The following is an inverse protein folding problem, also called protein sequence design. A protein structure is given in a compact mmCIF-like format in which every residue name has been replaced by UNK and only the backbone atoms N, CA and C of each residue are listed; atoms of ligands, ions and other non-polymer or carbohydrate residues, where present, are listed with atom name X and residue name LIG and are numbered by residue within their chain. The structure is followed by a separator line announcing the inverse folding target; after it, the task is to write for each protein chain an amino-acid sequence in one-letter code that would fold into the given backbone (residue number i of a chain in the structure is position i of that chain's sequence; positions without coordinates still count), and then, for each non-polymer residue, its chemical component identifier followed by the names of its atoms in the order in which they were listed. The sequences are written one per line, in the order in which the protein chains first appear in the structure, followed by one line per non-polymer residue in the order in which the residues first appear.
data_IF_182180266892
#
_entry.id   IF_182180266892
#
_cell.length_a   1.000
_cell.length_b   1.000
_cell.length_c   1.000
_cell.angle_alpha   90.00
_cell.angle_beta   90.00
_cell.angle_gamma   90.00
#
_symmetry.space_group_name_H-M   'P 1'
#
loop_
_entity.id
_entity.type
_entity.pdbx_description
1 polymer ?
#
# COMPACT_ATOMS: atom_id res chain seq x y z
N UNK A 1 15.77 -21.03 -13.13
CA UNK A 1 16.59 -20.21 -13.30
C UNK A 1 16.09 -18.85 -14.43
N UNK A 2 14.94 -18.73 -15.18
CA UNK A 2 14.87 -17.81 -15.70
C UNK A 2 14.15 -16.80 -15.02
N UNK A 3 13.51 -17.15 -14.16
CA UNK A 3 12.37 -16.09 -13.15
C UNK A 3 13.22 -15.03 -12.53
N UNK A 4 14.20 -15.52 -12.00
CA UNK A 4 15.23 -14.73 -11.03
C UNK A 4 16.17 -13.61 -12.40
N UNK A 5 16.57 -14.14 -13.00
CA UNK A 5 17.38 -13.57 -14.05
C UNK A 5 16.50 -12.39 -14.77
N UNK A 6 15.29 -12.74 -15.02
CA UNK A 6 14.46 -11.90 -15.47
C UNK A 6 13.85 -10.62 -14.36
N UNK A 7 13.61 -10.83 -13.15
CA UNK A 7 14.04 -9.91 -11.89
C UNK A 7 15.08 -9.30 -11.93
N UNK A 8 16.41 -9.58 -12.01
CA UNK A 8 17.23 -8.87 -11.74
C UNK A 8 17.81 -7.89 -13.16
N UNK A 9 17.31 -8.29 -14.09
CA UNK A 9 17.09 -7.41 -15.16
C UNK A 9 16.40 -6.46 -15.08
N UNK A 10 15.23 -6.58 -15.00
CA UNK A 10 14.06 -5.36 -14.03
C UNK A 10 14.76 -4.71 -13.28
N UNK A 11 15.31 -4.95 -12.12
CA UNK A 11 16.23 -4.07 -11.27
C UNK A 11 16.78 -3.36 -12.07
N UNK A 12 17.71 -3.82 -12.57
CA UNK A 12 18.83 -3.38 -13.07
C UNK A 12 18.49 -2.25 -14.03
N UNK A 13 17.66 -1.87 -15.30
CA UNK A 13 16.61 -1.21 -15.91
C UNK A 13 16.32 0.04 -15.02
N UNK A 14 15.48 -0.35 -13.62
CA UNK A 14 15.09 0.69 -12.64
C UNK A 14 15.79 1.32 -12.58
N UNK A 15 17.38 0.67 -11.92
CA UNK A 15 17.68 1.66 -11.06
C UNK A 15 18.85 2.57 -11.90
N UNK A 16 19.02 2.55 -13.18
CA UNK A 16 19.24 3.26 -14.45
C UNK A 16 18.24 3.81 -14.70
N UNK A 17 16.72 4.31 -14.65
CA UNK A 17 15.97 5.24 -14.79
C UNK A 17 15.77 6.33 -13.52
N UNK A 18 15.65 5.71 -12.26
CA UNK A 18 15.82 6.91 -11.13
C UNK A 18 16.83 7.66 -11.67
N UNK A 19 17.81 7.33 -12.43
CA UNK A 19 18.60 8.02 -12.21
C UNK A 19 18.68 9.56 -13.45
N UNK A 20 17.85 8.99 -14.12
CA UNK A 20 17.26 10.31 -14.45
C UNK A 20 16.19 11.19 -14.59
N UNK A 21 14.99 10.75 -13.94
CA UNK A 21 14.09 11.77 -12.98
C UNK A 21 14.54 12.06 -12.06
N UNK A 22 14.68 13.24 -11.87
CA UNK A 22 15.22 14.23 -10.66
C UNK A 22 13.85 14.96 -10.74
N UNK A 23 12.86 14.11 -10.31
CA UNK A 23 11.15 14.66 -9.83
C UNK A 23 10.72 14.26 -9.21
N UNK A 24 11.17 13.85 -7.53
CA UNK A 24 10.84 13.36 -6.25
C UNK A 24 10.51 14.66 -5.89
N UNK A 25 9.03 14.84 -5.22
CA UNK A 25 8.42 15.87 -4.82
C UNK A 25 9.40 15.90 -3.23
N UNK A 26 9.21 17.76 -3.00
CA UNK A 26 9.91 18.55 -1.86
C UNK A 26 9.72 17.52 -0.62
N UNK A 27 8.46 16.84 -0.50
CA UNK A 27 8.29 16.48 1.03
C UNK A 27 9.46 14.91 0.94
N UNK A 28 9.56 14.24 -0.31
CA UNK A 28 10.37 12.75 -0.51
C UNK A 28 11.78 13.24 0.21
N UNK A 29 12.15 14.52 -0.18
CA UNK A 29 13.66 15.05 0.61
C UNK A 29 13.48 15.25 2.07
N UNK A 30 12.15 15.79 2.41
CA UNK A 30 12.09 16.32 3.97
C UNK A 30 11.82 14.98 4.55
N UNK A 31 11.48 13.85 4.27
CA UNK A 31 11.43 12.39 4.90
C UNK A 31 12.36 11.93 5.02
N UNK A 32 13.58 11.88 3.65
CA UNK A 32 14.60 11.12 3.79
C UNK A 32 15.27 12.24 4.62
N UNK A 33 15.70 13.21 4.87
CA UNK A 33 16.69 14.05 5.69
C UNK A 33 15.81 13.96 7.05
N UNK A 34 14.38 13.72 7.66
CA UNK A 34 14.24 13.35 8.80
C UNK A 34 14.90 11.82 9.00
N UNK A 35 15.32 10.69 8.29
CA UNK A 35 15.41 9.52 8.41
C UNK A 35 16.92 9.83 8.60
N UNK A 36 17.59 10.56 7.62
CA UNK A 36 18.90 10.68 8.08
C UNK A 36 19.57 11.46 9.23
N UNK A 37 18.59 12.14 9.84
CA UNK A 37 18.52 13.30 11.28
C UNK A 37 18.98 12.30 12.47
N UNK A 38 17.92 11.04 12.08
CA UNK A 38 17.81 9.88 13.21
C UNK A 38 19.18 8.68 13.03
N UNK A 39 20.21 9.15 12.79
CA UNK A 39 21.27 8.55 13.18
C UNK A 39 21.74 8.43 14.71
N UNK A 40 22.83 7.88 14.96
CA UNK A 40 22.47 7.57 16.33
C UNK A 40 23.70 8.10 17.31
N UNK A 41 23.20 9.00 18.04
CA UNK A 41 23.37 9.47 19.15
C UNK A 41 23.30 8.89 20.61
N UNK A 42 23.77 7.52 19.82
CA UNK A 42 23.32 6.36 21.09
C UNK A 42 24.59 5.25 21.37
N UNK A 43 25.35 6.00 20.98
CA UNK A 43 26.86 4.75 20.86
C UNK A 43 27.85 5.54 22.17
N UNK A 44 27.39 6.03 22.63
CA UNK A 44 28.69 6.47 24.06
C UNK A 44 27.73 6.81 25.12
N UNK A 45 27.72 5.63 26.40
CA UNK A 45 27.52 5.66 27.24
C UNK A 45 26.76 3.88 27.90
N UNK A 46 27.81 3.72 27.87
CA UNK A 46 27.68 2.33 28.86
C UNK A 46 29.48 1.98 29.45
N UNK A 47 29.45 2.35 30.41
CA UNK A 47 31.11 2.29 31.11
C UNK A 47 30.38 2.58 32.45
N UNK A 48 30.77 1.45 33.19
CA UNK A 48 31.06 1.17 34.75
C UNK A 48 29.99 2.43 35.64
N UNK A 49 29.49 1.35 36.50
CA UNK A 49 29.60 1.50 37.82
C UNK A 49 29.35 0.02 38.71
N UNK A 50 30.41 -0.12 39.35
CA UNK A 50 30.68 -1.80 40.22
C UNK A 50 29.97 -2.00 41.02
N UNK A 51 29.99 -3.54 41.24
CA UNK A 51 29.65 -4.42 42.04
C UNK A 51 29.35 -3.69 43.43
N UNK A 52 28.08 -4.28 44.03
CA UNK A 52 28.44 -4.61 45.46
C UNK A 52 27.44 -6.06 45.63
N UNK A 53 27.63 -6.46 46.15
CA UNK A 53 27.20 -8.13 45.95
C UNK A 53 26.44 -8.75 47.86
N UNK A 54 25.21 -8.54 47.75
CA UNK A 54 24.73 -9.25 49.10
C UNK A 54 23.24 -10.09 48.82
N UNK A 55 23.63 -11.23 48.74
CA UNK A 55 22.34 -12.14 48.69
C UNK A 55 21.35 -11.66 49.55
N UNK A 56 20.12 -11.16 49.73
CA UNK A 56 19.32 -11.11 49.79
C UNK A 56 17.77 -12.46 49.65
N UNK A 57 17.66 -13.54 50.77
CA UNK A 57 16.14 -14.17 50.44
C UNK A 57 15.45 -14.18 50.15
N UNK A 58 14.38 -14.09 49.49
CA UNK A 58 12.74 -14.55 49.20
C UNK A 58 12.54 -12.87 48.63
N UNK A 59 12.64 -13.04 47.27
CA UNK A 59 11.69 -12.91 45.96
C UNK A 59 10.55 -13.47 46.39
N UNK A 60 9.18 -12.70 46.69
CA UNK A 60 7.55 -13.65 45.85
C UNK A 60 7.91 -13.88 44.52
N UNK A 61 7.46 -15.33 44.11
CA UNK A 61 7.06 -15.72 42.59
C UNK A 61 6.97 -14.36 42.34
N UNK A 62 6.99 -13.93 41.02
CA UNK A 62 6.71 -12.70 40.55
C UNK A 62 5.61 -13.43 39.21
N UNK A 63 4.58 -12.92 39.73
CA UNK A 63 3.11 -12.42 39.26
C UNK A 63 3.41 -11.65 38.00
N UNK A 64 3.53 -12.97 36.92
CA UNK A 64 2.95 -12.90 35.71
C UNK A 64 2.25 -12.17 34.73
N UNK A 65 0.84 -11.99 35.89
CA UNK A 65 -0.01 -10.80 35.26
C UNK A 65 -0.12 -9.59 35.51
N UNK A 66 1.57 -9.13 36.23
CA UNK A 66 2.35 -7.74 36.47
C UNK A 66 3.45 -7.46 35.38
N UNK A 67 3.28 -8.39 33.99
CA UNK A 67 3.82 -8.25 32.83
C UNK A 67 2.85 -7.32 32.54
N UNK A 68 3.57 -6.01 32.33
CA UNK A 68 2.43 -4.72 32.16
C UNK A 68 2.62 -5.18 30.46
N UNK A 69 0.82 -4.81 29.90
CA UNK A 69 0.67 -5.21 28.45
C UNK A 69 1.61 -4.81 27.36
N UNK A 70 2.40 -4.06 27.51
CA UNK A 70 3.87 -3.16 27.27
C UNK A 70 4.71 -4.55 26.75
N UNK A 71 4.83 -5.88 27.78
CA UNK A 71 5.77 -6.70 27.58
C UNK A 71 5.62 -7.53 26.64
N UNK A 72 4.49 -7.68 26.75
CA UNK A 72 3.50 -8.76 26.10
C UNK A 72 3.75 -8.01 24.23
N UNK A 73 3.59 -6.36 24.29
CA UNK A 73 3.74 -5.83 22.80
C UNK A 73 4.95 -6.03 22.63
N UNK A 74 6.40 -6.11 22.83
CA UNK A 74 7.63 -6.87 22.38
C UNK A 74 7.57 -7.75 21.19
N UNK A 75 6.38 -7.96 20.87
CA UNK A 75 6.53 -9.36 19.54
C UNK A 75 5.71 -8.73 18.50
N UNK A 76 5.38 -6.99 18.42
CA UNK A 76 4.62 -6.27 17.55
C UNK A 76 5.47 -5.46 16.65
N UNK A 77 6.81 -5.85 16.82
CA UNK A 77 7.64 -4.99 16.57
C UNK A 77 7.40 -5.54 14.33
N UNK A 78 6.93 -6.29 14.47
CA UNK A 78 6.52 -6.86 12.85
C UNK A 78 4.68 -6.44 12.55
N UNK A 79 4.90 -4.74 12.07
CA UNK A 79 3.16 -4.24 11.83
C UNK A 79 3.55 -4.06 9.96
N UNK A 80 3.20 -5.10 9.10
CA UNK A 80 3.45 -4.68 7.87
C UNK A 80 2.73 -3.64 7.10
N UNK A 81 2.81 -2.48 6.16
CA UNK A 81 1.66 -1.88 5.58
C UNK A 81 0.66 -2.56 5.04
N UNK A 82 -0.67 -3.59 5.89
CA UNK A 82 -1.72 -4.18 5.67
C UNK A 82 -2.59 -3.35 5.86
N UNK A 83 -4.02 -3.10 4.78
CA UNK A 83 -5.26 -2.44 5.30
C UNK A 83 -5.54 -3.51 6.50
N UNK A 84 -6.14 -3.03 7.71
CA UNK A 84 -6.55 -3.86 8.59
C UNK A 84 -5.93 -4.78 9.17
N UNK A 85 -4.73 -4.98 9.00
CA UNK A 85 -3.94 -6.03 8.79
C UNK A 85 -3.50 -5.76 10.70
N UNK A 86 -3.67 -5.39 11.53
CA UNK A 86 -3.54 -5.47 13.05
C UNK A 86 -4.60 -5.22 13.47
N UNK A 87 -5.07 -5.02 14.96
CA UNK A 87 -6.14 -4.07 15.44
C UNK A 87 -5.07 -3.90 17.38
N UNK A 88 -5.98 -2.67 18.04
CA UNK A 88 -5.76 -2.70 18.88
C UNK A 88 -6.52 -2.68 20.05
N UNK A 89 -5.90 -2.60 21.81
CA UNK A 89 -6.47 -3.03 22.82
C UNK A 89 -7.53 -1.92 23.04
N UNK A 90 -8.40 -2.01 23.66
CA UNK A 90 -9.81 -1.46 24.12
C UNK A 90 -8.90 0.34 24.72
N UNK A 91 -9.72 1.23 24.14
CA UNK A 91 -9.17 2.36 24.14
C UNK A 91 -8.51 3.05 23.77
N UNK A 92 -7.10 2.34 23.05
CA UNK A 92 -6.42 2.72 22.18
C UNK A 92 -6.44 3.42 20.76
N UNK A 93 -5.87 4.68 20.79
CA UNK A 93 -6.01 5.26 19.31
C UNK A 93 -4.88 5.03 18.66
N UNK A 94 -4.76 5.25 17.52
CA UNK A 94 -3.71 5.07 16.62
C UNK A 94 -4.06 6.45 15.58
N UNK A 95 -3.15 7.56 15.10
CA UNK A 95 -2.59 7.81 13.92
C UNK A 95 -1.42 6.65 13.03
N UNK A 96 -1.86 6.89 11.49
CA UNK A 96 -1.53 6.40 10.43
C UNK A 96 -1.39 7.93 9.43
N UNK A 97 0.15 6.92 8.85
CA UNK A 97 0.30 8.02 7.78
C UNK A 97 0.98 7.29 6.86
N UNK A 98 0.78 7.04 5.23
CA UNK A 98 1.52 5.99 4.23
C UNK A 98 1.38 6.86 3.09
N UNK A 99 3.00 6.97 2.45
CA UNK A 99 2.93 7.36 0.87
C UNK A 99 3.58 5.94 0.63
N UNK A 100 3.19 5.82 -0.39
CA UNK A 100 2.63 4.60 -1.76
C UNK A 100 2.99 5.20 -3.07
N UNK A 101 4.17 4.99 -3.45
CA UNK A 101 5.08 5.14 -4.64
C UNK A 101 4.38 3.80 -6.22
N UNK A 102 4.06 3.66 -7.11
CA UNK A 102 3.70 2.59 -7.95
C UNK A 102 4.29 3.63 -9.73
N UNK A 103 5.31 2.91 -10.34
CA UNK A 103 6.01 3.44 -11.20
C UNK A 103 5.40 2.24 -12.34
N UNK A 104 4.96 2.63 -13.34
CA UNK A 104 3.91 1.93 -14.61
C UNK A 104 5.00 2.43 -15.83
N UNK A 105 5.34 1.35 -16.92
CA UNK A 105 5.62 1.49 -17.96
C UNK A 105 6.15 0.41 -19.02
N UNK A 106 5.75 0.07 -20.14
CA UNK A 106 5.78 -1.23 -21.28
C UNK A 106 4.19 -1.45 -20.91
N UNK A 107 3.74 -1.75 -22.11
CA UNK A 107 2.53 -2.48 -22.04
C UNK A 107 2.03 -3.98 -22.03
N UNK A 108 0.94 -4.33 -21.40
CA UNK A 108 1.09 -6.14 -21.68
C UNK A 108 -0.69 -5.91 -22.51
N UNK A 109 -0.55 -7.30 -23.44
CA UNK A 109 -2.08 -7.57 -23.59
C UNK A 109 -1.94 -9.18 -23.41
N UNK A 110 -3.01 -9.60 -22.21
CA UNK A 110 -2.70 -10.71 -21.59
C UNK A 110 -1.46 -10.73 -21.10
N UNK A 111 -0.35 -11.76 -21.13
CA UNK A 111 0.77 -11.69 -20.79
C UNK A 111 2.21 -11.40 -21.50
N UNK A 112 1.65 -10.86 -23.17
CA UNK A 112 2.07 -10.78 -24.06
C UNK A 112 2.79 -9.25 -23.92
N UNK A 113 3.70 -8.97 -24.18
CA UNK A 113 4.50 -7.47 -24.35
C UNK A 113 4.18 -6.98 -25.60
N UNK A 114 3.29 -5.57 -25.33
CA UNK A 114 2.88 -4.49 -27.03
C UNK A 114 3.83 -3.34 -26.62
N UNK A 115 4.26 -3.12 -27.56
CA UNK A 115 5.10 -1.67 -28.55
C UNK A 115 3.68 -0.93 -28.25
N UNK A 116 4.68 0.68 -28.25
CA UNK A 116 3.48 1.77 -28.22
C UNK A 116 3.55 2.09 -29.89
N UNK A 117 3.98 1.68 -30.66
CA UNK A 117 4.13 1.45 -32.19
C UNK A 117 2.82 0.32 -32.42
N UNK A 118 2.50 -0.41 -31.47
CA UNK A 118 1.54 -1.48 -31.74
C UNK A 118 0.33 -0.54 -31.66
N UNK A 119 0.37 -0.63 -30.43
CA UNK A 119 -0.84 0.53 -30.13
C UNK A 119 -1.25 1.36 -30.81
N UNK A 120 -0.45 2.11 -31.32
CA UNK A 120 -0.43 3.70 -32.47
C UNK A 120 -1.16 3.27 -34.03
N UNK A 121 -1.04 1.77 -33.90
CA UNK A 121 -2.34 1.37 -35.33
C UNK A 121 -3.46 1.30 -35.41
N UNK A 122 -3.76 1.24 -33.58
CA UNK A 122 -5.44 1.29 -33.62
C UNK A 122 -5.96 2.19 -33.07
N UNK A 123 -5.23 2.89 -32.26
CA UNK A 123 -5.39 4.35 -31.37
C UNK A 123 -4.71 5.54 -31.78
N UNK A 124 -5.47 6.63 -31.75
CA UNK A 124 -4.29 8.08 -32.10
C UNK A 124 -3.57 8.33 -31.17
N UNK A 125 -3.35 8.11 -29.67
CA UNK A 125 -2.59 7.87 -28.63
C UNK A 125 -2.40 6.61 -27.88
N UNK A 126 -1.08 6.79 -27.56
CA UNK A 126 -0.88 5.31 -26.46
C UNK A 126 -0.27 6.47 -25.62
N UNK A 127 -0.43 5.78 -23.73
CA UNK A 127 0.66 6.42 -22.85
C UNK A 127 1.90 5.47 -23.18
N UNK A 128 3.15 6.01 -22.21
CA UNK A 128 4.44 5.97 -22.10
C UNK A 128 4.61 5.77 -20.94
N UNK A 129 4.62 6.29 -20.27
CA UNK A 129 4.44 5.80 -18.61
C UNK A 129 3.65 6.42 -17.95
N UNK A 130 3.34 5.51 -16.50
CA UNK A 130 2.89 6.58 -15.43
C UNK A 130 3.61 6.12 -14.24
N UNK A 131 3.43 7.45 -13.35
CA UNK A 131 3.57 7.49 -11.64
C UNK A 131 2.04 7.54 -11.25
N UNK A 132 1.92 7.11 -9.74
CA UNK A 132 0.75 7.25 -9.09
C UNK A 132 1.84 7.56 -7.40
N UNK A 133 1.91 8.28 -6.52
CA UNK A 133 1.65 8.71 -5.52
C UNK A 133 0.57 9.12 -5.13
N UNK A 134 0.65 8.53 -3.76
CA UNK A 134 -1.01 8.26 -2.77
C UNK A 134 -0.20 8.48 -1.57
N UNK A 135 -0.78 9.33 -0.52
CA UNK A 135 -0.26 9.89 0.40
C UNK A 135 -2.03 9.64 1.29
N UNK A 136 -1.77 8.18 2.07
CA UNK A 136 -2.90 7.78 2.89
C UNK A 136 -2.90 8.25 4.50
N UNK A 137 -3.69 8.69 4.78
CA UNK A 137 -3.88 9.56 6.28
C UNK A 137 -5.07 8.63 6.47
N UNK A 138 -4.26 7.72 8.25
CA UNK A 138 -5.04 6.78 8.89
C UNK A 138 -5.30 7.38 10.02
N UNK A 139 -6.96 6.80 11.03
CA UNK A 139 -7.19 6.57 12.59
C UNK A 139 -7.37 5.17 12.36
N UNK A 140 -6.87 4.84 13.52
CA UNK A 140 -7.46 3.96 14.09
C UNK A 140 -8.54 4.24 15.90
N UNK A 141 -9.34 3.07 16.02
CA UNK A 141 -10.10 3.63 17.60
C UNK A 141 -10.57 2.02 17.79
N UNK A 142 -9.87 1.46 19.23
CA UNK A 142 -10.62 0.23 20.07
C UNK A 142 -11.42 0.68 20.64
N UNK A 143 -12.39 0.40 20.51
CA UNK A 143 -13.76 0.66 21.58
C UNK A 143 -13.94 -0.49 22.69
N UNK A 144 -13.06 -1.57 21.86
CA UNK A 144 -13.05 -2.94 22.90
C UNK A 144 -11.88 -4.04 22.30
N UNK A 145 -11.54 -4.58 22.95
CA UNK A 145 -10.57 -5.89 22.92
C UNK A 145 -11.27 -6.27 21.29
N UNK A 146 -11.97 -6.61 21.72
CA UNK A 146 -12.55 -7.45 20.01
C UNK A 146 -12.73 -6.25 18.77
N UNK A 147 -13.08 -4.98 19.00
CA UNK A 147 -13.80 -4.24 17.67
C UNK A 147 -12.00 -2.95 18.07
N UNK A 148 -11.55 -2.88 16.63
CA UNK A 148 -11.40 -1.99 15.99
C UNK A 148 -11.78 -1.19 14.94
N UNK A 149 -12.20 0.09 14.50
CA UNK A 149 -13.00 0.86 14.11
C UNK A 149 -11.28 1.59 12.85
N UNK A 150 -11.13 1.98 11.91
CA UNK A 150 -10.29 2.58 10.85
C UNK A 150 -11.10 3.31 9.63
N UNK A 151 -10.40 4.49 9.70
CA UNK A 151 -10.98 5.41 8.73
C UNK A 151 -9.41 5.88 7.98
N UNK A 152 -9.65 5.64 6.63
CA UNK A 152 -8.72 5.96 5.83
C UNK A 152 -9.13 6.95 4.53
N UNK A 153 -8.45 7.86 4.61
CA UNK A 153 -8.47 8.89 3.24
C UNK A 153 -7.36 9.14 2.65
N UNK A 154 -7.25 8.50 1.29
CA UNK A 154 -6.12 8.72 0.57
C UNK A 154 -6.09 10.13 -0.35
N UNK A 155 -5.04 10.79 -0.30
CA UNK A 155 -4.96 12.16 -1.35
C UNK A 155 -3.48 11.36 -2.15
N UNK A 156 -4.12 11.90 -3.82
CA UNK A 156 -3.46 10.96 -4.95
C UNK A 156 -3.02 11.73 -6.05
N UNK A 157 -1.33 11.73 -6.37
CA UNK A 157 -1.20 12.41 -7.36
C UNK A 157 -0.89 11.35 -8.76
N UNK A 158 -0.98 11.87 -9.88
CA UNK A 158 -1.42 10.57 -10.87
C UNK A 158 -0.49 11.45 -12.25
N UNK A 159 0.19 10.95 -12.32
CA UNK A 159 0.89 11.27 -13.90
C UNK A 159 1.12 10.11 -14.84
N UNK A 160 0.37 10.48 -16.52
CA UNK A 160 0.39 10.05 -16.91
C UNK A 160 1.09 10.79 -18.36
N UNK A 161 2.64 9.93 -18.87
CA UNK A 161 2.83 10.26 -19.94
C UNK A 161 2.50 9.60 -21.43
N UNK A 162 2.10 10.69 -22.40
CA UNK A 162 1.28 9.83 -23.47
C UNK A 162 2.03 10.43 -24.76
N UNK A 163 2.26 9.65 -26.03
CA UNK A 163 2.33 9.81 -27.19
C UNK A 163 1.39 9.92 -28.27
N UNK A 164 1.07 10.58 -29.20
CA UNK A 164 0.15 10.62 -30.29
C UNK A 164 0.64 10.21 -31.90
N UNK A 165 0.32 9.92 -32.85
CA UNK A 165 0.70 10.13 -33.72
C UNK A 165 1.47 10.97 -34.32
N UNK A 166 2.96 10.68 -35.42
CA UNK A 166 3.90 12.01 -35.39
C UNK A 166 4.25 12.21 -34.15
N UNK A 167 4.77 11.20 -32.92
CA UNK A 167 5.78 11.64 -31.99
C UNK A 167 5.80 12.48 -31.15
N UNK A 168 4.30 13.48 -30.95
CA UNK A 168 4.07 14.69 -30.13
C UNK A 168 3.92 14.01 -28.71
N UNK A 169 4.46 14.04 -27.91
CA UNK A 169 4.54 14.34 -26.31
C UNK A 169 3.81 15.01 -25.69
N UNK A 170 2.94 14.23 -24.72
CA UNK A 170 2.42 15.49 -23.79
C UNK A 170 2.26 14.49 -22.47
N UNK A 171 2.03 15.26 -21.18
CA UNK A 171 1.84 14.83 -19.85
C UNK A 171 0.38 14.88 -19.58
N UNK A 172 -0.30 13.58 -19.02
CA UNK A 172 -1.88 14.16 -18.21
C UNK A 172 -1.54 14.32 -16.57
N UNK A 173 -2.47 14.93 -16.01
CA UNK A 173 -2.58 15.08 -14.36
C UNK A 173 -3.80 15.30 -13.78
N UNK A 174 -3.68 13.93 -12.91
CA UNK A 174 -4.58 14.62 -12.03
C UNK A 174 -4.42 14.44 -10.23
N UNK A 175 -4.64 15.43 -9.53
CA UNK A 175 -4.75 15.70 -8.16
C UNK A 175 -5.80 15.60 -7.29
N UNK A 176 -6.01 15.22 -6.07
CA UNK A 176 -7.14 15.09 -4.84
C UNK A 176 -7.06 13.91 -4.21
N UNK A 177 -8.51 14.55 -3.65
CA UNK A 177 -8.84 13.38 -2.81
C UNK A 177 -9.44 11.93 -3.39
N UNK A 178 -8.68 10.90 -2.65
CA UNK A 178 -9.54 9.33 -3.33
C UNK A 178 -10.89 9.57 -2.57
N UNK A 179 -11.29 8.11 -2.50
CA UNK A 179 -12.70 7.27 -1.98
C UNK A 179 -12.06 7.37 -0.58
N UNK A 180 -13.11 7.75 0.46
CA UNK A 180 -12.61 7.64 2.01
C UNK A 180 -13.44 6.20 2.35
N UNK A 181 -12.14 5.56 3.48
CA UNK A 181 -12.65 4.01 3.72
C UNK A 181 -12.64 4.07 4.92
N UNK A 182 -14.01 3.15 5.30
CA UNK A 182 -13.77 3.24 7.15
C UNK A 182 -14.57 1.65 6.80
N UNK A 183 -13.49 1.19 7.87
CA UNK A 183 -13.07 -0.72 8.00
C UNK A 183 -13.42 -0.79 9.82
N UNK A 184 -14.60 -1.85 10.21
CA UNK A 184 -14.52 -2.36 11.79
C UNK A 184 -13.67 -3.86 11.29
N UNK A 185 -12.76 -3.51 12.17
CA UNK A 185 -12.01 -4.83 12.51
C UNK A 185 -12.53 -5.74 13.91
N UNK A 186 -12.77 -6.74 13.44
CA UNK A 186 -13.55 -7.91 14.52
C UNK A 186 -12.98 -9.20 14.79
N UNK A 187 -12.21 -9.14 15.53
CA UNK A 187 -11.62 -10.42 16.38
C UNK A 187 -12.65 -11.57 16.60
N UNK A 188 -12.63 -12.60 15.34
CA UNK A 188 -13.90 -13.58 15.86
C UNK A 188 -13.09 -14.55 16.75
N UNK A 189 -11.76 -15.24 16.67
CA UNK A 189 -10.89 -15.81 17.31
C UNK A 189 -9.75 -15.34 17.79
N UNK A 190 -9.39 -15.71 19.09
CA UNK A 190 -7.82 -15.47 19.88
C UNK A 190 -7.93 -14.35 20.53
N UNK A 191 -6.76 -13.54 20.67
CA UNK A 191 -6.53 -12.82 21.39
C UNK A 191 -5.07 -11.97 20.81
N UNK A 192 -5.07 -11.10 21.25
CA UNK A 192 -3.49 -10.32 20.94
C UNK A 192 -2.84 -11.38 22.15
N UNK A 193 -2.87 -11.64 23.05
CA UNK A 193 -1.99 -12.19 24.08
C UNK A 193 -2.09 -13.85 23.94
N UNK A 194 -2.55 -14.48 22.86
CA UNK A 194 -2.98 -16.20 22.30
C UNK A 194 -1.61 -16.18 20.85
N UNK A 195 -1.39 -15.09 20.29
CA UNK A 195 -0.45 -15.92 19.31
C UNK A 195 -0.75 -16.06 18.12
N UNK A 196 -2.65 -16.23 17.66
CA UNK A 196 -2.74 -16.27 16.83
C UNK A 196 -4.42 -15.68 16.74
N UNK A 197 -5.10 -14.85 15.65
CA UNK A 197 -5.97 -14.18 15.65
C UNK A 197 -6.81 -14.39 14.43
N UNK A 198 -7.67 -14.50 14.17
CA UNK A 198 -8.61 -14.15 12.79
C UNK A 198 -9.42 -13.52 13.44
N UNK A 199 -9.20 -12.08 12.47
CA UNK A 199 -10.23 -10.88 11.88
C UNK A 199 -11.39 -10.81 11.12
N UNK A 200 -12.09 -10.58 11.12
CA UNK A 200 -13.04 -9.98 10.17
C UNK A 200 -12.83 -8.71 9.96
N UNK A 201 -12.82 -8.21 8.47
CA UNK A 201 -12.62 -7.24 8.44
C UNK A 201 -14.26 -6.53 7.42
N UNK A 202 -15.13 -5.60 8.05
CA UNK A 202 -16.01 -5.41 7.14
C UNK A 202 -15.91 -3.75 7.53
N UNK A 203 -15.69 -3.78 5.64
CA UNK A 203 -15.28 -2.17 5.37
C UNK A 203 -16.41 -1.53 4.34
N UNK A 204 -16.69 -0.05 4.39
CA UNK A 204 -17.10 0.14 2.98
C UNK A 204 -16.67 1.61 2.55
N UNK A 205 -16.54 1.99 1.42
CA UNK A 205 -15.67 3.15 0.28
C UNK A 205 -16.82 4.06 0.20
N UNK A 206 -16.51 4.99 0.38
CA UNK A 206 -17.57 6.18 0.39
C UNK A 206 -16.95 7.02 -1.04
N UNK A 207 -17.82 7.43 -2.32
CA UNK A 207 -17.22 8.00 -3.35
C UNK A 207 -16.98 9.58 -2.99
N UNK A 208 -16.26 10.05 -2.42
CA UNK A 208 -15.22 11.45 -2.15
C UNK A 208 -14.45 11.53 -3.44
N UNK A 209 -13.75 10.74 -3.84
CA UNK A 209 -12.65 11.08 -4.87
C UNK A 209 -13.41 11.53 -6.04
N UNK A 210 -12.94 12.37 -7.16
CA UNK A 210 -13.53 13.21 -8.24
C UNK A 210 -13.60 11.81 -8.97
N UNK A 211 -14.60 11.68 -10.04
CA UNK A 211 -15.09 10.87 -11.39
C UNK A 211 -15.02 11.92 -12.36
N UNK A 212 -14.37 12.69 -12.45
CA UNK A 212 -14.81 14.09 -13.66
C UNK A 212 -13.33 15.27 -13.71
N UNK A 213 -11.70 14.59 -13.32
CA UNK A 213 -10.94 14.35 -13.73
C UNK A 213 -10.55 15.02 -15.29
N UNK A 214 -10.18 16.38 -15.48
CA UNK A 214 -9.93 16.68 -16.88
C UNK A 214 -8.73 17.11 -16.85
N UNK A 215 -7.80 17.22 -18.38
CA UNK A 215 -6.67 18.31 -18.35
C UNK A 215 -7.40 18.90 -19.59
N UNK A 216 -6.08 20.06 -19.91
CA UNK A 216 -6.63 20.89 -21.02
C UNK A 216 -5.54 20.57 -22.01
N UNK A 217 -5.26 20.32 -22.82
CA UNK A 217 -3.78 20.09 -23.95
C UNK A 217 -4.42 20.52 -25.52
N UNK A 218 -3.39 21.11 -25.48
CA UNK A 218 -3.38 21.93 -27.07
C UNK A 218 -4.53 23.13 -26.93
N UNK A 219 -5.30 23.53 -25.88
CA UNK A 219 -6.16 24.30 -25.82
C UNK A 219 -7.18 23.99 -26.03
N UNK A 220 -7.70 22.70 -25.93
CA UNK A 220 -8.94 21.79 -25.78
C UNK A 220 -8.92 21.27 -24.18
N UNK A 221 -9.53 20.94 -23.61
CA UNK A 221 -10.20 20.14 -22.54
C UNK A 221 -10.95 18.70 -22.24
N UNK A 222 -10.08 17.77 -22.24
CA UNK A 222 -10.70 16.28 -22.10
C UNK A 222 -11.01 16.38 -20.61
N UNK A 223 -12.14 15.42 -20.47
CA UNK A 223 -12.02 14.26 -19.56
C UNK A 223 -11.24 12.91 -19.50
N UNK A 224 -10.05 13.06 -18.29
CA UNK A 224 -8.76 11.94 -18.34
C UNK A 224 -9.98 10.20 -18.37
N UNK A 225 -8.97 9.48 -18.53
CA UNK A 225 -9.43 8.15 -18.81
C UNK A 225 -9.61 7.59 -17.55
N UNK A 226 -10.29 6.43 -17.30
CA UNK A 226 -10.58 5.44 -16.11
C UNK A 226 -9.27 5.49 -14.90
N UNK A 227 -8.04 5.12 -15.25
CA UNK A 227 -6.59 4.87 -14.48
C UNK A 227 -6.38 6.56 -13.78
N UNK A 228 -6.89 7.67 -14.69
CA UNK A 228 -6.52 8.75 -13.95
C UNK A 228 -7.43 9.46 -12.97
N UNK A 229 -8.88 8.86 -12.98
CA UNK A 229 -9.86 8.85 -11.94
C UNK A 229 -9.58 8.92 -10.11
N UNK A 230 -9.41 9.81 -9.56
CA UNK A 230 -9.43 9.88 -8.23
C UNK A 230 -10.15 8.67 -7.75
N UNK A 231 -11.70 8.53 -7.76
CA UNK A 231 -12.29 8.16 -6.82
C UNK A 231 -13.48 7.04 -7.64
N UNK A 232 -13.99 6.25 -7.02
CA UNK A 232 -15.15 5.09 -7.97
C UNK A 232 -16.04 5.77 -8.70
N UNK A 233 -16.98 6.31 -7.55
CA UNK A 233 -18.10 7.50 -7.74
C UNK A 233 -19.19 6.74 -6.83
N UNK A 234 -18.81 5.66 -6.53
CA UNK A 234 -19.86 4.63 -5.76
C UNK A 234 -19.76 3.55 -4.69
N UNK A 235 -20.71 3.83 -4.19
CA UNK A 235 -20.36 3.05 -2.18
C UNK A 235 -20.15 1.42 -2.78
N UNK A 236 -18.89 1.25 -2.25
CA UNK A 236 -17.91 0.00 -1.69
C UNK A 236 -18.03 -0.88 -0.94
N UNK A 237 -18.90 -1.72 -0.87
CA UNK A 237 -18.51 -2.92 -0.27
C UNK A 237 -16.80 -3.47 -0.07
N UNK A 238 -16.33 -3.51 1.16
CA UNK A 238 -15.29 -3.97 1.33
C UNK A 238 -14.69 -5.21 2.51
N UNK A 239 -15.64 -6.19 2.67
CA UNK A 239 -15.23 -7.55 3.19
C UNK A 239 -13.94 -8.34 2.95
N UNK A 240 -13.71 -8.47 4.17
CA UNK A 240 -12.53 -9.40 4.02
C UNK A 240 -12.57 -10.29 5.16
N UNK A 241 -11.00 -11.07 5.51
CA UNK A 241 -10.48 -11.77 7.07
C UNK A 241 -9.09 -11.79 6.30
N UNK A 242 -9.32 -11.57 7.35
CA UNK A 242 -7.29 -11.49 8.38
C UNK A 242 -7.03 -12.42 9.22
N UNK A 243 -5.69 -13.26 8.84
CA UNK A 243 -5.35 -14.04 10.11
C UNK A 243 -3.98 -14.10 10.20
N UNK A 244 -3.74 -13.69 11.66
CA UNK A 244 -2.29 -12.99 12.20
C UNK A 244 -2.19 -14.47 13.39
N UNK A 245 -0.69 -14.58 12.83
CA UNK A 245 0.28 -16.10 13.65
C UNK A 245 0.99 -15.17 14.25
N UNK A 246 1.55 -15.26 15.74
CA UNK A 246 3.16 -15.23 16.01
C UNK A 246 3.75 -15.87 16.61
N UNK A 247 4.97 -15.95 16.99
CA UNK A 247 5.56 -17.10 17.94
C UNK A 247 7.38 -16.61 18.08
N UNK A 248 7.70 -16.24 19.34
CA UNK A 248 9.15 -15.69 19.53
C UNK A 248 9.36 -14.31 18.90
N UNK A 249 10.10 -14.63 17.79
CA UNK A 249 10.62 -14.05 16.97
C UNK A 249 9.92 -14.03 15.68
N UNK A 250 8.91 -14.74 15.20
CA UNK A 250 8.46 -14.57 13.87
C UNK A 250 6.70 -14.13 13.97
N UNK A 251 6.47 -13.52 12.96
CA UNK A 251 5.28 -13.31 12.32
C UNK A 251 4.65 -13.41 11.35
N UNK A 252 3.64 -13.76 11.25
CA UNK A 252 2.95 -14.27 9.82
C UNK A 252 1.71 -13.72 9.37
N UNK A 253 1.28 -13.79 8.25
CA UNK A 253 -0.27 -13.61 8.66
C UNK A 253 -0.61 -13.67 6.99
N UNK A 254 -2.29 -13.88 6.24
CA UNK A 254 -2.39 -13.85 5.48
C UNK A 254 -4.30 -12.97 5.63
N UNK A 255 -4.52 -12.52 4.20
CA UNK A 255 -5.73 -11.58 4.32
C UNK A 255 -6.20 -11.84 2.65
N UNK A 256 -7.65 -12.01 2.78
CA UNK A 256 -8.40 -12.01 1.86
C UNK A 256 -9.02 -10.61 2.31
N UNK A 257 -9.21 -9.66 1.16
CA UNK A 257 -9.87 -8.75 0.63
C UNK A 257 -10.70 -8.38 -0.47
N UNK A 258 -12.27 -7.79 -0.47
CA UNK A 258 -12.45 -7.76 -1.84
C UNK A 258 -12.74 -6.12 -1.43
N UNK A 259 -13.42 -5.62 -3.26
CA UNK A 259 -14.16 -4.35 -3.26
C UNK A 259 -15.16 -5.08 -4.37
N UNK A 260 -16.38 -4.63 -3.77
CA UNK A 260 -17.53 -5.39 -4.20
C UNK A 260 -18.45 -3.85 -4.49
N UNK A 261 -18.44 -3.74 -6.13
CA UNK A 261 -18.87 -2.55 -6.52
C UNK A 261 -20.72 -2.48 -6.80
N UNK A 262 -21.55 -1.95 -6.71
CA UNK A 262 -22.85 -1.69 -7.29
C UNK A 262 -23.74 -0.52 -7.29
N UNK A 263 -23.98 -0.62 -7.88
CA UNK A 263 -25.03 0.16 -8.94
C UNK A 263 -23.98 1.05 -9.93
N UNK A 264 -24.37 2.39 -10.47
CA UNK A 264 -23.62 2.81 -11.22
C UNK A 264 -22.90 4.49 -10.69
N UNK A 265 -22.02 5.15 -10.86
CA UNK A 265 -21.82 6.50 -10.87
C UNK A 265 -23.02 7.31 -11.73
N UNK A 266 -22.52 8.71 -11.29
CA UNK A 266 -23.22 9.52 -11.84
C UNK A 266 -22.76 9.98 -13.16
N UNK A 267 -21.82 8.82 -13.80
CA UNK A 267 -21.03 9.31 -15.09
C UNK A 267 -21.57 8.00 -15.91
N UNK A 268 -22.69 7.44 -15.22
CA UNK A 268 -23.34 5.62 -15.64
C UNK A 268 -21.93 4.35 -16.18
N UNK A 269 -21.25 4.57 -15.32
CA UNK A 269 -20.10 3.27 -15.04
C UNK A 269 -20.06 2.87 -13.63
N UNK A 270 -19.08 1.57 -13.56
CA UNK A 270 -18.72 1.48 -12.02
C UNK A 270 -17.32 0.38 -12.60
N UNK A 271 -16.46 0.67 -11.91
CA UNK A 271 -15.35 -0.22 -11.79
C UNK A 271 -15.63 -1.47 -11.39
N UNK A 272 -14.91 -2.50 -11.80
CA UNK A 272 -14.65 -4.05 -11.70
C UNK A 272 -14.42 -4.13 -10.76
N UNK A 273 -15.47 -5.12 -10.31
CA UNK A 273 -14.99 -5.80 -8.58
C UNK A 273 -13.54 -6.09 -8.44
N UNK A 274 -12.61 -6.23 -7.18
CA UNK A 274 -11.40 -6.12 -6.94
C UNK A 274 -11.37 -7.33 -5.86
N UNK A 275 -10.62 -8.41 -5.60
CA UNK A 275 -9.84 -9.40 -4.97
C UNK A 275 -8.47 -9.05 -4.41
N UNK A 276 -8.21 -8.94 -3.20
CA UNK A 276 -6.97 -9.25 -3.35
C UNK A 276 -6.86 -10.36 -2.21
N UNK A 277 -5.54 -11.00 -2.18
CA UNK A 277 -5.09 -12.09 -1.43
C UNK A 277 -3.89 -11.76 -0.98
N UNK A 278 -3.36 -11.36 0.12
CA UNK A 278 -1.82 -11.30 0.67
C UNK A 278 -1.48 -12.24 1.57
N UNK A 279 0.07 -12.53 1.64
CA UNK A 279 0.51 -13.28 3.01
C UNK A 279 1.79 -12.56 2.90
N UNK A 280 2.41 -12.79 4.20
CA UNK A 280 3.54 -12.25 4.75
C UNK A 280 4.30 -12.69 5.93
N UNK A 281 5.46 -12.77 6.01
CA UNK A 281 6.31 -13.38 7.09
C UNK A 281 7.49 -12.23 7.39
N UNK A 282 7.61 -12.14 8.96
CA UNK A 282 8.43 -11.04 9.12
C UNK A 282 9.29 -11.91 10.58
N UNK A 283 10.49 -11.53 10.81
CA UNK A 283 11.31 -11.97 11.79
C UNK A 283 12.00 -10.77 12.39
N UNK A 284 12.17 -10.61 13.81
CA UNK A 284 12.62 -9.73 14.75
C UNK A 284 13.81 -10.03 15.03
N UNK A 285 14.52 -9.39 14.06
CA UNK A 285 16.15 -9.59 14.29
C UNK A 285 16.36 -8.86 15.95
N UNK A 286 16.09 -7.88 16.22
CA UNK A 286 16.29 -7.41 17.13
C UNK A 286 14.95 -6.63 18.04
N UNK A 287 14.62 -6.35 19.43
CA UNK A 287 13.46 -5.70 20.00
C UNK A 287 13.05 -4.46 18.90
N UNK A 288 13.47 -3.96 18.11
CA UNK A 288 13.47 -2.53 17.38
C UNK A 288 13.42 -2.65 15.92
N UNK A 289 13.91 -3.90 15.27
CA UNK A 289 14.17 -4.31 13.74
C UNK A 289 13.98 -5.36 13.51
N UNK A 290 13.23 -5.32 12.03
CA UNK A 290 12.50 -6.50 12.14
C UNK A 290 12.12 -6.75 9.89
N UNK A 291 13.24 -7.49 9.52
CA UNK A 291 12.68 -7.29 7.83
C UNK A 291 11.35 -8.36 7.87
N UNK A 292 10.80 -8.32 6.65
CA UNK A 292 9.79 -8.53 6.56
C UNK A 292 9.48 -9.34 4.77
N UNK A 293 9.03 -9.95 4.29
CA UNK A 293 8.44 -10.76 2.87
C UNK A 293 7.18 -10.42 2.66
N UNK A 294 6.75 -10.20 1.97
CA UNK A 294 5.29 -10.24 1.08
C UNK A 294 5.01 -10.63 -0.13
N UNK A 295 4.02 -11.49 -0.25
CA UNK A 295 3.29 -12.03 -1.65
C UNK A 295 2.15 -11.40 -1.35
N UNK A 296 1.62 -10.77 -2.89
CA UNK A 296 -0.08 -10.05 -2.83
C UNK A 296 -0.46 -10.65 -4.37
N UNK A 297 -1.23 -10.94 -4.32
CA UNK A 297 -1.96 -11.44 -5.64
C UNK A 297 -3.11 -10.47 -5.55
N UNK A 298 -3.18 -9.84 -6.64
CA UNK A 298 -4.78 -9.17 -7.27
C UNK A 298 -5.55 -9.70 -8.12
N UNK A 299 -6.99 -9.22 -8.41
CA UNK A 299 -7.59 -9.63 -9.64
C UNK A 299 -8.54 -8.36 -10.09
N UNK A 300 -8.50 -7.89 -10.53
CA UNK A 300 -9.69 -6.54 -11.13
C UNK A 300 -10.20 -6.90 -11.92
N UNK A 301 -11.62 -6.97 -12.42
CA UNK A 301 -12.24 -6.69 -13.43
C UNK A 301 -12.33 -5.36 -14.37
N UNK A 302 -13.00 -5.20 -15.27
CA UNK A 302 -13.27 -4.28 -16.45
C UNK A 302 -14.34 -3.94 -15.57
N UNK A 303 -14.74 -2.28 -16.13
CA UNK A 303 -15.32 -1.30 -15.95
C UNK A 303 -16.97 -1.53 -16.68
N UNK A 304 -17.51 -1.65 -16.05
CA UNK A 304 -19.36 -2.01 -16.50
C UNK A 304 -20.04 -0.97 -16.55
N UNK A 305 -20.10 -0.86 -18.21
CA UNK A 305 -20.62 0.39 -18.50
C UNK A 305 -19.75 1.56 -19.07
N UNK A 306 -19.83 3.04 -19.30
CA UNK A 306 -18.89 3.20 -20.01
C UNK A 306 -19.66 4.69 -19.71
N UNK A 307 -18.63 5.85 -19.69
CA UNK A 307 -18.40 7.14 -19.09
C UNK A 307 -18.43 7.38 -21.04
N UNK A 308 -19.98 8.63 -20.84
CA UNK A 308 -20.11 9.42 -22.75
C UNK A 308 -19.23 9.96 -22.87
N UNK A 309 -18.58 11.01 -22.16
CA UNK A 309 -17.64 11.78 -21.60
C UNK A 309 -15.72 11.43 -22.22
N UNK A 310 -15.96 10.04 -22.37
CA UNK A 310 -14.65 9.38 -22.42
C UNK A 310 -14.78 8.42 -23.78
N UNK A 311 -13.58 8.81 -24.81
CA UNK A 311 -13.90 8.14 -26.10
C UNK A 311 -12.97 7.20 -25.79
N UNK A 312 -13.36 6.04 -26.34
CA UNK A 312 -12.77 4.02 -26.20
C UNK A 312 -12.17 4.45 -27.50
N UNK A 313 -12.02 5.65 -27.90
CA UNK A 313 -11.12 5.13 -29.77
C UNK A 313 -10.37 5.93 -29.65
N UNK A 314 -9.49 7.00 -28.68
CA UNK A 314 -8.74 7.73 -28.71
C UNK A 314 -7.34 7.19 -27.80
N UNK A 315 -7.65 6.09 -26.71
CA UNK A 315 -6.55 5.57 -26.32
C UNK A 315 -7.28 4.26 -25.79
N UNK A 316 -6.05 2.83 -25.39
CA UNK A 316 -6.39 1.79 -25.17
C UNK A 316 -6.88 2.35 -23.40
N UNK A 317 -6.43 2.99 -22.61
CA UNK A 317 -7.31 3.33 -21.27
C UNK A 317 -8.52 4.26 -21.07
N UNK A 318 -8.97 4.31 -22.43
CA UNK A 318 -10.52 4.95 -22.30
C UNK A 318 -11.50 3.77 -22.75
N UNK A 319 -10.54 2.56 -22.69
CA UNK A 319 -11.80 1.54 -23.54
C UNK A 319 -12.16 0.92 -21.86
N UNK A 320 -13.30 0.95 -21.76
CA UNK A 320 -14.02 0.30 -20.37
C UNK A 320 -13.70 -1.46 -20.45
N UNK A 321 -13.68 -2.01 -21.57
CA UNK A 321 -12.89 -3.42 -21.25
C UNK A 321 -11.92 -3.66 -21.43
N UNK A 322 -10.71 -2.46 -21.49
CA UNK A 322 -9.44 -2.72 -21.38
C UNK A 322 -8.65 -2.37 -19.84
N UNK A 323 -9.46 -2.50 -18.84
CA UNK A 323 -9.20 -1.94 -17.44
C UNK A 323 -8.93 -3.07 -16.45
N UNK A 324 -9.28 -4.52 -16.71
CA UNK A 324 -9.45 -5.66 -16.26
C UNK A 324 -7.90 -6.62 -16.00
N UNK A 325 -7.69 -7.21 -14.88
CA UNK A 325 -6.15 -8.20 -14.75
C UNK A 325 -6.20 -8.68 -13.39
N UNK A 326 -5.12 -9.45 -13.75
CA UNK A 326 -4.08 -10.06 -12.34
C UNK A 326 -2.74 -9.79 -12.46
N UNK A 327 -2.56 -9.48 -11.33
CA UNK A 327 -1.34 -9.22 -10.49
C UNK A 327 -0.99 -10.29 -9.56
N UNK A 328 0.53 -10.61 -9.47
CA UNK A 328 1.07 -11.34 -8.68
C UNK A 328 2.56 -10.29 -7.94
N UNK A 329 2.60 -9.59 -6.69
CA UNK A 329 3.72 -8.92 -6.39
C UNK A 329 4.45 -9.18 -5.37
N UNK A 330 6.02 -9.31 -5.41
CA UNK A 330 6.96 -9.89 -4.02
C UNK A 330 7.16 -8.55 -3.46
N UNK A 331 7.11 -8.54 -2.45
CA UNK A 331 7.82 -7.28 -1.81
C UNK A 331 8.54 -7.51 -0.55
N UNK A 332 9.52 -7.10 -0.40
CA UNK A 332 10.37 -6.89 0.82
C UNK A 332 10.36 -5.43 1.53
N UNK A 333 10.48 -6.29 2.96
CA UNK A 333 10.36 -4.70 3.94
C UNK A 333 10.74 -4.96 5.25
N UNK A 334 11.02 -3.42 5.58
CA UNK A 334 11.77 -3.46 7.03
C UNK A 334 10.80 -3.04 7.90
N UNK A 335 10.65 -3.14 9.12
CA UNK A 335 9.65 -2.60 10.36
C UNK A 335 10.61 -2.23 11.14
N UNK A 336 10.83 -0.96 11.98
CA UNK A 336 11.16 -0.25 13.00
C UNK A 336 10.17 -0.03 13.87
N UNK A 337 10.45 -0.43 15.00
CA UNK A 337 9.73 -0.05 16.23
C UNK A 337 10.77 1.07 17.58
N UNK A 338 9.91 1.76 17.88
CA UNK A 338 10.59 2.73 18.78
C UNK A 338 10.21 2.03 20.22
N UNK A 339 10.65 1.58 21.10
CA UNK A 339 10.73 0.85 22.69
C UNK A 339 10.53 1.89 23.77
N UNK A 340 11.57 3.09 23.50
CA UNK A 340 11.51 3.70 24.84
C UNK A 340 11.86 5.34 24.23
N UNK A 341 11.51 6.40 25.33
CA UNK A 341 11.53 7.59 25.23
C UNK A 341 10.42 8.31 24.82
N UNK A 342 10.34 9.76 24.16
CA UNK A 342 8.87 10.62 23.54
C UNK A 342 8.53 9.83 22.04
N UNK A 343 8.71 9.36 21.79
CA UNK A 343 8.14 8.59 20.11
C UNK A 343 8.21 7.33 21.06
N UNK A 344 8.07 7.03 22.26
CA UNK A 344 7.86 5.30 22.34
C UNK A 344 5.65 4.61 21.85
N UNK A 345 6.23 3.54 21.21
CA UNK A 345 5.08 3.16 20.31
C UNK A 345 4.94 3.83 19.02
N UNK A 346 6.01 4.65 18.74
CA UNK A 346 6.16 4.63 16.83
C UNK A 346 6.51 3.30 16.48
N UNK A 347 5.73 3.28 15.13
CA UNK A 347 6.67 2.26 13.89
C UNK A 347 6.62 2.96 12.88
N UNK A 348 7.89 2.47 11.95
CA UNK A 348 8.17 3.11 10.85
C UNK A 348 8.45 1.55 10.04
N UNK A 349 7.34 1.34 9.00
CA UNK A 349 7.50 0.56 8.08
C UNK A 349 7.81 0.83 6.75
N UNK A 350 8.78 0.06 5.94
CA UNK A 350 9.44 0.81 4.50
C UNK A 350 8.88 -0.82 3.75
N UNK A 351 8.13 -1.21 2.36
CA UNK A 351 8.29 -1.78 1.52
C UNK A 351 8.89 -1.67 -0.09
N UNK A 352 9.21 -2.39 -0.38
CA UNK A 352 9.58 -2.50 -2.12
C UNK A 352 9.23 -3.78 -2.48
N UNK A 353 8.41 -3.60 -3.74
CA UNK A 353 8.17 -4.66 -4.59
C UNK A 353 8.19 -4.65 -6.04
N UNK A 354 7.77 -5.41 -6.66
CA UNK A 354 7.64 -5.68 -8.01
C UNK A 354 6.77 -7.06 -8.77
N UNK A 355 6.20 -6.79 -9.72
CA UNK A 355 5.40 -7.74 -10.19
C UNK A 355 6.03 -8.75 -10.78
N UNK A 356 5.48 -10.33 -10.02
CA UNK A 356 6.88 -11.38 -10.64
C UNK A 356 5.41 -12.10 -11.76
N UNK A 357 4.27 -11.51 -11.80
CA UNK A 357 3.38 -12.21 -12.78
C UNK A 357 2.31 -10.67 -13.01
N UNK A 358 2.17 -11.20 -14.14
CA UNK A 358 0.77 -9.59 -14.83
C UNK A 358 0.59 -10.50 -15.72
N UNK A 359 -1.16 -10.52 -16.08
CA UNK A 359 -1.87 -10.63 -17.12
C UNK A 359 -3.07 -9.66 -17.14
N UNK A 360 -3.04 -8.81 -18.16
CA UNK A 360 -3.79 -7.52 -18.17
C UNK A 360 -4.99 -8.05 -19.53
N UNK A 361 -6.04 -7.20 -19.23
CA UNK A 361 -6.94 -7.32 -19.92
C UNK A 361 -6.72 -5.86 -21.30
N UNK A 362 -5.79 -5.74 -21.53
CA UNK A 362 -4.98 -4.26 -22.08
C UNK A 362 -5.35 -4.64 -23.84
N UNK A 363 -4.14 -3.70 -24.38
CA UNK A 363 -3.30 -3.21 -23.75
C UNK A 363 -3.14 -1.92 -22.75
N UNK A 364 -2.27 -2.25 -21.21
CA UNK A 364 -2.44 -1.46 -20.27
C UNK A 364 -1.25 -1.24 -19.96
N UNK A 365 -0.82 -0.57 -19.28
CA UNK A 365 0.75 -0.47 -18.74
C UNK A 365 0.82 -1.04 -17.80
N UNK A 366 1.98 -1.72 -17.88
CA UNK A 366 2.65 -2.87 -16.69
C UNK A 366 3.21 -2.44 -15.79
N UNK A 367 3.19 -2.57 -14.41
CA UNK A 367 3.96 -2.45 -13.20
C UNK A 367 5.20 -2.51 -13.29
N UNK A 368 6.06 -1.47 -13.03
CA UNK A 368 7.46 -2.29 -13.12
C UNK A 368 8.31 -2.32 -11.51
N UNK A 369 7.71 -1.19 -10.68
CA UNK A 369 7.72 -1.37 -8.99
C UNK A 369 6.86 -0.86 -8.10
N UNK A 370 6.80 -1.18 -6.80
CA UNK A 370 6.49 -0.45 -6.19
C UNK A 370 7.06 -0.27 -4.78
N UNK A 371 6.58 1.26 -4.04
CA UNK A 371 7.13 1.36 -2.91
C UNK A 371 6.52 1.99 -1.82
N UNK A 372 6.14 1.60 -0.53
CA UNK A 372 5.45 2.31 0.33
C UNK A 372 6.58 2.68 1.81
N UNK A 373 5.73 3.47 2.55
CA UNK A 373 6.85 3.73 3.75
C UNK A 373 5.76 5.05 4.68
N UNK A 374 5.24 4.01 5.87
CA UNK A 374 4.15 4.30 6.90
C UNK A 374 4.63 4.41 8.22
N UNK A 375 4.41 5.56 9.16
CA UNK A 375 4.89 5.61 10.40
C UNK A 375 3.18 5.66 10.87
N UNK A 376 3.32 4.72 12.24
CA UNK A 376 2.22 5.07 12.58
C UNK A 376 2.39 5.75 14.42
N UNK A 377 1.76 5.94 14.97
CA UNK A 377 1.67 6.54 16.32
C UNK A 377 0.68 5.78 17.67
N UNK A 378 0.60 4.81 18.36
CA UNK A 378 -0.61 4.52 19.02
C UNK A 378 -0.15 5.24 20.22
N UNK A 379 -1.98 5.64 21.17
CA UNK A 379 -1.39 6.25 22.51
C UNK A 379 -2.66 5.95 23.37
#
# INVERSE_FOLDING_TARGET
MGLIAKCLNRMTKSASYIKKQNRFSPLLNYLAALLLSFTPAYCAEVQSSGADSTPRSGAPAQDLTGLSLEELYNLDVIQLNVIGGHTHPAGQIMFGYEFMFMDMGGHLSGTRDVSESEILKSFPSASTGMTVEEHMLEVMYAPTNELTLMAMLPIKHIEMDMVMHGGIHFTEHSEGIGDLQVLALYTLLGSVTKGHRLILNAGMSFPTGSIDEKNTIFGETFKLEYPMQLGSGTYDLRPGLTYLGESKKWAWGAQALTALRFGRNGSGYRLGKEYELTGWLGYAVTDWFAPSLRIKGRIWGNVHGADPNIDPTVDAEGDPHRQGGRRVDLLMGMNFFVPTGILKGTRVMMEAGLPVYENLDGPQLSTRWLFSAGVTYSF
#
